data_IF_837474361666
#
_entry.id   IF_837474361666
#
_cell.length_a   1.000
_cell.length_b   1.000
_cell.length_c   1.000
_cell.angle_alpha   90.00
_cell.angle_beta   90.00
_cell.angle_gamma   90.00
#
_symmetry.space_group_name_H-M   'P 1'
#
loop_
_entity.id
_entity.type
_entity.pdbx_description
1 polymer ?
#
# COMPACT_ATOMS: atom_id res chain seq x y z
N UNK A 1 -30.77 -19.31 -33.00
CA UNK A 1 -29.19 -18.81 -33.50
C UNK A 1 -29.59 -17.29 -32.55
N UNK A 2 -30.19 -16.46 -33.33
CA UNK A 2 -30.02 -14.74 -32.57
C UNK A 2 -31.01 -15.02 -31.09
N UNK A 3 -32.22 -15.68 -30.86
CA UNK A 3 -32.91 -15.76 -29.92
C UNK A 3 -32.14 -16.06 -28.69
N UNK A 4 -31.42 -17.34 -28.94
CA UNK A 4 -30.42 -17.97 -27.90
C UNK A 4 -29.49 -17.03 -27.62
N UNK A 5 -29.07 -16.47 -28.40
CA UNK A 5 -27.62 -15.08 -27.98
C UNK A 5 -27.86 -14.00 -27.24
N UNK A 6 -29.54 -13.53 -27.82
CA UNK A 6 -30.00 -12.35 -26.98
C UNK A 6 -30.51 -12.81 -25.67
N UNK A 7 -30.92 -14.52 -25.39
CA UNK A 7 -30.83 -14.29 -23.91
C UNK A 7 -30.10 -14.44 -23.10
N UNK A 8 -28.70 -14.90 -23.80
CA UNK A 8 -27.29 -15.17 -23.51
C UNK A 8 -26.99 -13.73 -22.87
N UNK A 9 -27.37 -12.82 -23.83
CA UNK A 9 -26.54 -11.72 -23.32
C UNK A 9 -27.67 -10.82 -22.57
N UNK A 10 -29.13 -11.17 -22.77
CA UNK A 10 -29.72 -10.52 -21.02
C UNK A 10 -29.73 -11.12 -19.75
N UNK A 11 -29.04 -12.77 -19.91
CA UNK A 11 -28.56 -13.22 -18.62
C UNK A 11 -27.28 -12.48 -18.38
N UNK A 12 -26.53 -12.22 -19.00
CA UNK A 12 -24.86 -11.76 -18.58
C UNK A 12 -25.21 -10.22 -18.08
N UNK A 13 -26.39 -9.37 -18.81
CA UNK A 13 -26.47 -8.15 -18.35
C UNK A 13 -27.11 -7.99 -17.32
N UNK A 14 -28.25 -8.98 -16.47
CA UNK A 14 -28.62 -9.45 -15.18
C UNK A 14 -27.63 -9.45 -14.21
N UNK A 15 -26.51 -10.74 -14.60
CA UNK A 15 -25.31 -10.79 -13.83
C UNK A 15 -24.43 -9.84 -13.49
N UNK A 16 -24.18 -9.16 -14.87
CA UNK A 16 -23.05 -7.84 -14.56
C UNK A 16 -23.79 -6.64 -13.51
N UNK A 17 -25.37 -6.82 -14.34
CA UNK A 17 -26.18 -5.31 -12.77
C UNK A 17 -26.10 -6.15 -11.37
N UNK A 18 -26.12 -7.36 -11.21
CA UNK A 18 -25.90 -8.05 -9.73
C UNK A 18 -24.73 -7.79 -9.33
N UNK A 19 -23.37 -8.06 -10.35
CA UNK A 19 -22.33 -7.89 -9.42
C UNK A 19 -21.49 -6.00 -9.08
N UNK A 20 -22.64 -5.39 -10.07
CA UNK A 20 -22.51 -3.70 -9.69
C UNK A 20 -22.99 -3.78 -8.14
N UNK A 21 -24.58 -3.99 -8.33
CA UNK A 21 -24.87 -3.42 -7.00
C UNK A 21 -24.52 -4.20 -5.62
N UNK A 22 -24.05 -5.27 -6.15
CA UNK A 22 -23.61 -6.13 -4.22
C UNK A 22 -22.34 -5.32 -3.60
N UNK A 23 -21.26 -4.92 -4.18
CA UNK A 23 -20.51 -4.18 -3.59
C UNK A 23 -21.24 -2.74 -2.41
N UNK A 24 -22.38 -2.31 -3.64
CA UNK A 24 -22.85 -1.06 -3.00
C UNK A 24 -23.46 -1.79 -1.90
N UNK A 25 -24.35 -2.62 -2.13
CA UNK A 25 -25.33 -3.07 -0.54
C UNK A 25 -24.00 -3.87 0.40
N UNK A 26 -23.07 -4.37 0.09
CA UNK A 26 -22.33 -4.56 0.93
C UNK A 26 -21.73 -3.07 1.79
N UNK A 27 -21.19 -2.32 1.36
CA UNK A 27 -20.84 -1.10 1.88
C UNK A 27 -22.05 -0.65 2.65
N UNK A 28 -22.89 -0.72 2.27
CA UNK A 28 -23.81 0.15 2.98
C UNK A 28 -24.57 -0.72 4.32
N UNK A 29 -24.60 -1.83 4.50
CA UNK A 29 -24.33 -2.83 5.25
C UNK A 29 -23.32 -2.45 6.45
N UNK A 30 -22.10 -2.33 5.72
CA UNK A 30 -20.89 -2.03 7.02
C UNK A 30 -21.49 -0.56 7.47
N UNK A 31 -21.41 0.59 6.72
CA UNK A 31 -21.88 1.90 7.09
C UNK A 31 -23.05 1.54 8.25
N UNK A 32 -23.86 1.11 8.03
CA UNK A 32 -25.09 1.03 8.71
C UNK A 32 -24.62 0.39 10.21
N UNK A 33 -23.77 -0.76 9.94
CA UNK A 33 -23.00 -1.69 11.44
C UNK A 33 -22.10 -0.29 12.42
N UNK A 34 -21.17 0.35 11.20
CA UNK A 34 -20.29 1.41 11.71
C UNK A 34 -21.45 2.71 12.96
N UNK A 35 -22.30 3.20 12.09
CA UNK A 35 -23.20 4.10 12.78
C UNK A 35 -24.10 3.58 13.78
N UNK A 36 -24.25 2.18 13.99
CA UNK A 36 -24.56 1.71 15.05
C UNK A 36 -23.99 1.54 16.37
N UNK A 37 -22.65 1.20 16.12
CA UNK A 37 -21.42 0.86 16.91
C UNK A 37 -21.23 2.42 17.20
N UNK A 38 -21.17 3.73 16.58
CA UNK A 38 -20.69 4.92 17.29
C UNK A 38 -21.84 5.04 17.98
N UNK A 39 -23.31 5.49 17.65
CA UNK A 39 -24.37 5.46 18.28
C UNK A 39 -24.28 4.72 19.60
N UNK A 40 -23.87 3.45 20.10
CA UNK A 40 -23.77 2.58 21.13
C UNK A 40 -22.66 3.76 22.02
N UNK A 41 -21.32 3.74 21.37
CA UNK A 41 -20.06 4.97 21.91
C UNK A 41 -20.53 5.72 22.50
N UNK A 42 -21.40 6.61 22.07
CA UNK A 42 -21.54 7.94 22.69
C UNK A 42 -22.49 8.03 23.10
N UNK A 43 -23.77 6.63 23.63
CA UNK A 43 -24.41 6.35 24.29
C UNK A 43 -23.59 6.40 25.75
N UNK A 44 -22.64 5.05 25.88
CA UNK A 44 -21.81 4.69 26.51
C UNK A 44 -21.00 5.73 27.01
N UNK A 45 -20.25 7.05 26.52
CA UNK A 45 -19.48 7.91 27.06
C UNK A 45 -20.30 9.00 27.58
N UNK A 46 -22.13 9.65 27.11
CA UNK A 46 -23.48 9.97 27.89
C UNK A 46 -23.58 9.49 29.30
N UNK A 47 -23.26 8.24 29.50
CA UNK A 47 -23.74 7.54 30.89
C UNK A 47 -22.30 7.52 31.55
N UNK A 48 -21.39 7.33 31.11
CA UNK A 48 -20.09 7.34 31.94
C UNK A 48 -19.81 9.14 32.31
N UNK A 49 -19.98 10.01 31.83
CA UNK A 49 -19.89 11.33 31.53
C UNK A 49 -21.10 11.59 33.43
N UNK A 50 -22.54 11.32 32.92
CA UNK A 50 -23.06 11.32 33.95
C UNK A 50 -22.88 10.90 35.58
N UNK A 51 -22.38 9.14 35.25
CA UNK A 51 -21.60 8.76 36.60
C UNK A 51 -20.62 9.66 37.17
N UNK A 52 -19.52 10.07 36.43
CA UNK A 52 -18.30 10.87 36.63
C UNK A 52 -18.89 12.24 37.46
N UNK A 53 -20.08 12.89 37.38
CA UNK A 53 -20.80 14.24 37.69
C UNK A 53 -21.44 13.89 38.70
N UNK A 54 -22.05 12.83 39.07
CA UNK A 54 -23.04 12.34 39.94
C UNK A 54 -21.37 11.77 41.17
N UNK A 55 -20.71 10.94 40.68
CA UNK A 55 -19.38 10.93 41.59
C UNK A 55 -18.98 12.05 42.51
N UNK A 56 -18.72 13.14 41.60
CA UNK A 56 -17.85 14.53 42.06
C UNK A 56 -18.61 14.96 42.75
N UNK A 57 -20.01 15.25 42.59
CA UNK A 57 -21.05 16.02 43.65
C UNK A 57 -21.09 14.85 44.86
N UNK A 58 -21.16 13.44 45.08
CA UNK A 58 -21.50 13.33 46.01
C UNK A 58 -20.01 13.33 46.93
N UNK A 59 -18.76 13.35 46.11
CA UNK A 59 -18.04 13.97 47.28
C UNK A 59 -17.76 14.92 47.59
N UNK A 60 -17.75 15.58 46.93
CA UNK A 60 -18.17 17.41 47.15
C UNK A 60 -19.23 17.33 48.06
N UNK A 61 -20.24 16.69 48.63
CA UNK A 61 -21.55 16.18 49.49
C UNK A 61 -20.82 16.20 50.66
N UNK A 62 -19.75 14.72 50.38
CA UNK A 62 -19.45 14.40 51.84
C UNK A 62 -18.26 14.78 52.38
N UNK A 63 -17.61 15.91 51.21
CA UNK A 63 -16.54 16.57 51.84
C UNK A 63 -16.74 18.12 52.78
N UNK A 64 -18.13 18.39 52.35
CA UNK A 64 -19.12 19.70 52.93
C UNK A 64 -19.72 19.31 54.15
N UNK A 65 -20.06 17.61 54.58
CA UNK A 65 -20.16 16.83 55.46
C UNK A 65 -19.44 16.67 56.39
N UNK A 66 -18.17 16.40 55.84
CA UNK A 66 -17.13 16.30 56.90
C UNK A 66 -16.72 17.24 57.41
N UNK A 67 -16.28 18.48 56.63
CA UNK A 67 -15.84 19.57 57.21
C UNK A 67 -16.96 20.46 58.49
N UNK A 68 -18.11 20.50 58.39
CA UNK A 68 -19.11 20.72 59.32
C UNK A 68 -19.28 19.96 60.39
N UNK A 69 -18.78 18.52 60.39
CA UNK A 69 -18.42 17.17 61.43
C UNK A 69 -17.27 18.13 62.63
N UNK A 70 -16.45 18.35 61.45
CA UNK A 70 -15.19 18.94 62.06
C UNK A 70 -15.24 20.20 62.53
N UNK A 71 -15.91 21.53 62.53
CA UNK A 71 -16.22 22.37 62.83
C UNK A 71 -17.16 22.23 64.00
N UNK A 72 -17.87 21.63 63.86
CA UNK A 72 -18.66 20.77 65.49
C UNK A 72 -17.92 20.46 66.73
N UNK A 73 -17.17 19.59 66.26
CA UNK A 73 -15.90 19.13 66.94
C UNK A 73 -15.04 20.25 67.43
N UNK A 74 -14.44 21.01 67.00
CA UNK A 74 -14.02 21.94 66.87
C UNK A 74 -14.40 22.99 67.78
N UNK A 75 -15.62 23.39 68.05
CA UNK A 75 -16.82 24.03 68.62
C UNK A 75 -16.82 23.25 70.15
N UNK A 76 -17.28 22.05 69.87
CA UNK A 76 -17.46 21.48 71.37
C UNK A 76 -15.67 21.45 72.32
N UNK A 77 -14.53 20.99 71.13
CA UNK A 77 -13.28 21.42 71.86
C UNK A 77 -13.10 22.29 72.37
N UNK A 78 -13.29 23.68 72.14
CA UNK A 78 -13.54 25.28 72.61
C UNK A 78 -14.17 25.42 73.30
N UNK A 79 -15.68 24.73 73.92
CA UNK A 79 -16.09 24.44 75.01
C UNK A 79 -15.55 24.07 76.08
N UNK A 80 -15.14 22.84 75.78
CA UNK A 80 -14.47 21.69 76.72
C UNK A 80 -13.23 22.94 77.69
N UNK A 81 -12.39 23.59 76.77
CA UNK A 81 -11.15 24.19 77.23
C UNK A 81 -11.77 25.93 77.38
N UNK A 82 -12.69 26.22 77.60
CA UNK A 82 -13.22 27.45 78.25
C UNK A 82 -13.82 27.10 79.86
N UNK A 83 -14.19 26.24 79.51
CA UNK A 83 -14.92 25.38 80.91
C UNK A 83 -13.77 25.08 81.58
N UNK A 84 -12.79 24.82 81.42
CA UNK A 84 -11.53 24.58 82.23
C UNK A 84 -10.19 25.72 82.31
N UNK A 85 -11.07 26.42 81.43
CA UNK A 85 -10.34 28.16 81.61
C UNK A 85 -10.52 29.04 82.25
N UNK A 86 -11.59 28.58 83.05
CA UNK A 86 -12.39 29.77 84.19
C UNK A 86 -11.69 29.27 85.74
N UNK A 87 -10.49 30.00 85.97
CA UNK A 87 -9.63 29.69 87.36
C UNK A 87 -11.19 30.53 88.65
N UNK A 88 -11.77 29.36 89.20
CA UNK A 88 -12.37 29.87 90.35
C UNK A 88 -13.37 28.90 90.71
N UNK A 89 -12.58 27.76 91.78
CA UNK A 89 -13.45 28.20 92.92
C UNK A 89 -14.30 26.89 92.93
N UNK A 90 -13.78 25.70 93.28
CA UNK A 90 -14.56 24.82 94.37
C UNK A 90 -13.58 23.89 94.67
N UNK A 91 -12.62 24.51 95.23
CA UNK A 91 -12.05 24.09 96.53
C UNK A 91 -12.47 24.07 97.82
N UNK A 92 -13.10 23.34 97.92
CA UNK A 92 -14.13 22.76 98.96
C UNK A 92 -13.10 21.90 99.57
N UNK A 93 -12.73 22.01 100.75
CA UNK A 93 -11.97 21.65 102.01
C UNK A 93 -12.99 20.48 102.78
N UNK A 94 -12.73 19.30 102.61
CA UNK A 94 -13.55 18.44 103.08
C UNK A 94 -12.19 18.14 104.92
N UNK A 95 -12.89 18.51 105.60
CA UNK A 95 -11.58 18.33 107.19
C UNK A 95 -11.48 17.05 107.49
N UNK A 96 -10.46 16.10 106.81
CA UNK A 96 -9.93 14.64 108.09
C UNK A 96 -11.07 14.55 109.06
N UNK A 97 -11.45 13.46 109.59
CA UNK A 97 -12.15 13.38 111.13
C UNK A 97 -11.15 12.13 111.54
N UNK A 98 -10.12 12.43 112.15
CA UNK A 98 -9.96 11.40 113.07
C UNK A 98 -10.88 11.51 113.68
N UNK A 99 -11.57 9.91 114.04
CA UNK A 99 -12.36 9.39 114.51
C UNK A 99 -12.59 7.56 114.41
N UNK A 100 -12.27 7.20 115.69
CA UNK A 100 -11.96 5.69 115.92
C UNK A 100 -13.53 4.75 115.32
N UNK A 101 -13.43 4.73 114.10
CA UNK A 101 -14.24 3.56 113.00
C UNK A 101 -13.44 3.20 111.99
N UNK A 102 -12.43 2.64 112.16
CA UNK A 102 -12.17 1.95 110.97
C UNK A 102 -12.32 0.75 110.64
N UNK A 103 -13.50 0.24 110.85
CA UNK A 103 -13.68 -1.52 110.39
C UNK A 103 -14.86 -1.17 109.36
N UNK A 104 -15.59 -0.36 109.92
CA UNK A 104 -17.00 0.03 109.03
C UNK A 104 -16.64 0.79 107.53
N UNK A 105 -15.71 1.86 107.47
CA UNK A 105 -14.97 2.28 106.09
C UNK A 105 -14.67 1.77 105.55
N UNK A 106 -13.44 0.27 105.69
CA UNK A 106 -13.10 -0.72 105.32
C UNK A 106 -14.19 -1.30 104.53
N UNK A 107 -15.21 -2.10 105.65
CA UNK A 107 -16.38 -2.59 104.99
C UNK A 107 -16.86 -2.40 103.81
N UNK A 108 -16.99 -1.06 103.80
CA UNK A 108 -17.74 -0.05 103.12
C UNK A 108 -17.06 -0.52 101.49
N UNK A 109 -15.75 -0.14 101.45
CA UNK A 109 -14.74 -0.33 100.73
C UNK A 109 -14.45 -1.65 99.98
N UNK A 110 -14.81 -2.51 100.81
CA UNK A 110 -14.61 -3.99 100.02
C UNK A 110 -16.04 -4.51 99.63
N UNK A 111 -17.20 -4.12 99.89
CA UNK A 111 -18.35 -4.17 99.05
C UNK A 111 -17.99 -3.41 98.18
N UNK A 112 -18.12 -2.16 97.79
CA UNK A 112 -17.73 -1.51 96.68
C UNK A 112 -16.81 -2.18 95.31
N UNK A 113 -15.95 -2.92 96.06
CA UNK A 113 -14.77 -3.62 95.22
C UNK A 113 -15.44 -4.84 94.69
N UNK A 114 -16.55 -5.32 95.60
CA UNK A 114 -16.70 -6.40 94.78
C UNK A 114 -17.92 -6.29 93.89
N UNK A 115 -18.58 -5.40 94.24
CA UNK A 115 -19.48 -4.92 92.72
C UNK A 115 -19.16 -4.34 91.79
N UNK A 116 -18.04 -3.93 92.03
CA UNK A 116 -16.89 -3.55 90.70
C UNK A 116 -16.71 -4.53 90.11
N UNK A 117 -15.85 -5.81 90.91
CA UNK A 117 -15.26 -6.91 90.40
C UNK A 117 -16.52 -7.26 89.96
N UNK A 118 -17.69 -7.41 90.45
CA UNK A 118 -18.98 -8.01 89.61
C UNK A 118 -19.30 -7.27 88.58
N UNK A 119 -19.07 -6.30 88.26
CA UNK A 119 -19.53 -5.39 86.93
C UNK A 119 -18.01 -5.73 85.90
N UNK A 120 -16.87 -5.75 86.27
CA UNK A 120 -16.01 -5.79 85.19
C UNK A 120 -16.15 -7.33 84.68
N UNK A 121 -16.17 -8.58 85.70
CA UNK A 121 -16.92 -9.83 85.14
C UNK A 121 -17.70 -9.94 83.96
N UNK A 122 -18.77 -8.78 84.24
CA UNK A 122 -20.14 -8.61 83.01
C UNK A 122 -19.32 -7.83 81.97
N UNK A 123 -18.87 -7.11 81.93
CA UNK A 123 -18.06 -6.58 80.94
C UNK A 123 -16.84 -7.26 80.17
N UNK A 124 -16.34 -7.93 80.68
CA UNK A 124 -15.21 -8.89 80.20
C UNK A 124 -16.30 -10.12 79.37
N UNK A 125 -17.37 -10.82 80.44
CA UNK A 125 -18.28 -11.37 79.47
C UNK A 125 -18.73 -11.03 78.51
N UNK A 126 -19.63 -9.44 78.01
CA UNK A 126 -19.65 -8.82 76.87
C UNK A 126 -18.98 -8.49 75.91
N UNK A 127 -17.44 -8.50 76.39
CA UNK A 127 -16.73 -8.23 75.36
C UNK A 127 -16.43 -9.40 74.54
N UNK A 128 -16.22 -10.40 75.52
CA UNK A 128 -15.81 -12.14 74.62
C UNK A 128 -17.49 -12.78 73.82
N UNK A 129 -18.34 -12.53 73.67
CA UNK A 129 -19.55 -12.74 73.41
C UNK A 129 -19.29 -11.64 71.99
N UNK A 130 -18.72 -10.32 72.05
CA UNK A 130 -18.86 -9.26 70.62
C UNK A 130 -17.62 -9.36 69.94
N UNK A 131 -16.64 -10.64 70.59
CA UNK A 131 -15.21 -10.93 69.89
C UNK A 131 -15.78 -12.35 69.36
N UNK A 132 -16.36 -13.39 69.79
CA UNK A 132 -17.10 -14.14 69.03
C UNK A 132 -17.95 -14.20 67.84
N UNK A 133 -18.80 -12.80 67.90
CA UNK A 133 -19.49 -12.88 66.76
C UNK A 133 -18.71 -11.97 65.73
N UNK A 134 -17.97 -11.55 66.48
CA UNK A 134 -16.73 -10.66 65.15
C UNK A 134 -16.08 -11.46 64.50
N UNK A 135 -15.77 -12.59 65.19
CA UNK A 135 -14.81 -14.21 64.93
C UNK A 135 -15.33 -14.80 63.53
N UNK A 136 -17.03 -14.91 63.80
CA UNK A 136 -17.91 -15.70 63.27
C UNK A 136 -17.85 -14.42 61.90
N UNK A 137 -18.35 -13.36 61.76
CA UNK A 137 -18.59 -12.34 60.95
C UNK A 137 -17.24 -12.83 60.18
N UNK A 138 -15.62 -12.27 60.55
CA UNK A 138 -14.76 -12.38 59.63
C UNK A 138 -14.73 -13.79 59.07
N UNK A 139 -14.86 -15.13 60.01
CA UNK A 139 -15.05 -16.04 58.90
C UNK A 139 -16.13 -16.43 57.86
N UNK A 140 -17.32 -15.64 57.77
CA UNK A 140 -17.73 -16.14 56.91
C UNK A 140 -17.96 -15.19 55.95
N UNK A 141 -17.23 -13.91 56.26
CA UNK A 141 -16.53 -12.83 55.29
C UNK A 141 -15.84 -13.21 54.31
N UNK A 142 -14.53 -14.06 54.74
CA UNK A 142 -13.42 -14.87 54.30
C UNK A 142 -13.99 -16.18 53.33
N UNK A 143 -14.97 -16.41 53.73
CA UNK A 143 -15.51 -17.79 53.13
C UNK A 143 -16.66 -17.53 51.64
N UNK A 144 -16.80 -16.16 52.37
CA UNK A 144 -17.49 -15.33 51.14
C UNK A 144 -16.77 -14.90 49.87
N UNK A 145 -15.71 -14.21 50.05
CA UNK A 145 -14.79 -13.78 49.84
C UNK A 145 -13.90 -14.79 48.82
N UNK A 146 -13.58 -15.71 49.75
CA UNK A 146 -13.26 -17.34 48.65
C UNK A 146 -14.24 -18.05 47.42
N UNK A 147 -14.86 -18.09 47.96
CA UNK A 147 -16.60 -18.13 47.26
C UNK A 147 -15.94 -17.57 45.77
N UNK A 148 -16.25 -15.94 45.79
CA UNK A 148 -16.29 -14.94 44.48
C UNK A 148 -14.75 -15.34 43.50
N UNK A 149 -13.40 -15.57 44.65
CA UNK A 149 -12.52 -15.66 44.13
C UNK A 149 -12.58 -17.00 43.39
N UNK A 150 -13.02 -18.40 43.72
CA UNK A 150 -13.55 -19.15 42.90
C UNK A 150 -14.12 -19.35 41.79
N UNK A 151 -15.26 -18.59 41.88
CA UNK A 151 -16.17 -18.36 40.58
C UNK A 151 -15.49 -17.13 39.63
N UNK A 152 -15.14 -16.58 40.08
CA UNK A 152 -13.81 -15.66 39.16
C UNK A 152 -12.88 -16.49 38.35
N UNK A 153 -12.34 -17.38 38.77
CA UNK A 153 -11.40 -18.57 38.21
C UNK A 153 -11.52 -19.42 37.64
N UNK A 154 -12.73 -20.07 37.88
CA UNK A 154 -13.76 -20.79 37.09
C UNK A 154 -14.27 -19.88 35.68
N UNK A 155 -14.49 -18.59 35.57
CA UNK A 155 -14.94 -18.04 34.42
C UNK A 155 -13.57 -18.07 33.79
N UNK A 156 -13.02 -17.57 34.67
CA UNK A 156 -11.42 -16.97 33.64
C UNK A 156 -10.62 -19.00 32.75
N UNK A 157 -10.83 -19.87 33.85
CA UNK A 157 -10.22 -21.02 33.11
C UNK A 157 -11.16 -21.72 32.06
N UNK A 158 -12.65 -21.46 31.77
CA UNK A 158 -12.93 -21.73 30.53
C UNK A 158 -12.23 -21.42 29.65
N UNK A 159 -11.98 -22.59 28.52
CA UNK A 159 -11.01 -22.26 27.77
C UNK A 159 -12.04 -21.84 26.50
N UNK A 160 -13.04 -21.34 26.56
CA UNK A 160 -13.88 -20.79 25.26
C UNK A 160 -12.87 -19.31 24.88
N UNK A 161 -13.12 -18.29 25.82
CA UNK A 161 -12.00 -17.70 25.25
C UNK A 161 -10.59 -17.28 25.01
N UNK A 162 -9.97 -18.53 25.35
CA UNK A 162 -8.22 -18.96 24.97
C UNK A 162 -8.65 -19.42 23.06
N UNK A 163 -9.77 -20.30 23.03
CA UNK A 163 -9.89 -20.89 21.39
C UNK A 163 -10.46 -19.58 20.44
N UNK A 164 -11.47 -18.88 21.17
CA UNK A 164 -12.26 -17.16 20.12
C UNK A 164 -10.82 -16.49 19.99
N UNK A 165 -10.07 -16.42 20.87
CA UNK A 165 -8.21 -15.39 20.99
C UNK A 165 -7.94 -16.41 20.02
N UNK A 166 -6.94 -17.51 19.69
CA UNK A 166 -6.88 -18.25 19.07
C UNK A 166 -7.65 -18.09 17.31
N UNK A 167 -8.33 -18.32 17.17
CA UNK A 167 -9.85 -18.61 16.21
C UNK A 167 -9.62 -16.79 15.23
N UNK A 168 -9.65 -15.52 16.39
CA UNK A 168 -9.26 -14.49 15.68
C UNK A 168 -7.95 -14.04 15.17
N UNK A 169 -6.85 -14.73 15.75
CA UNK A 169 -5.57 -14.59 15.68
C UNK A 169 -5.59 -15.42 14.02
N UNK A 170 -6.32 -16.41 14.03
CA UNK A 170 -5.79 -17.26 12.61
C UNK A 170 -6.70 -16.78 11.37
N UNK A 171 -7.80 -16.26 12.18
CA UNK A 171 -8.80 -15.48 10.64
C UNK A 171 -8.19 -13.88 10.26
N UNK A 172 -6.93 -13.86 11.62
CA UNK A 172 -6.83 -12.17 11.32
C UNK A 172 -5.57 -12.49 10.49
N UNK A 173 -4.66 -13.22 10.45
CA UNK A 173 -3.49 -14.13 9.84
C UNK A 173 -4.12 -14.20 8.09
N UNK A 174 -5.36 -14.96 8.10
CA UNK A 174 -5.67 -15.19 6.64
C UNK A 174 -6.37 -13.73 6.15
N UNK A 175 -6.68 -13.25 6.91
CA UNK A 175 -7.02 -11.50 6.52
C UNK A 175 -6.06 -11.19 5.44
N UNK A 176 -4.67 -10.81 6.43
CA UNK A 176 -3.75 -10.46 6.00
C UNK A 176 -2.97 -11.04 5.01
N UNK A 177 -2.76 -12.03 4.82
CA UNK A 177 -2.59 -12.76 3.14
C UNK A 177 -3.30 -12.86 2.30
N UNK A 178 -4.43 -12.91 2.52
CA UNK A 178 -5.82 -12.25 1.54
C UNK A 178 -5.45 -10.35 0.94
N UNK A 179 -4.95 -9.72 2.18
CA UNK A 179 -4.64 -8.40 1.44
C UNK A 179 -3.42 -8.47 1.31
N UNK A 180 -2.70 -9.19 1.16
CA UNK A 180 -1.16 -8.91 0.22
C UNK A 180 -1.10 -9.94 -0.84
N UNK A 181 -2.14 -10.72 -0.97
CA UNK A 181 -2.73 -11.38 -2.39
C UNK A 181 -3.41 -10.76 -2.84
N UNK A 182 -4.21 -9.83 -2.52
CA UNK A 182 -4.85 -8.47 -3.46
C UNK A 182 -3.97 -7.27 -4.04
N UNK A 183 -2.81 -7.32 -2.88
CA UNK A 183 -1.66 -6.11 -3.27
C UNK A 183 -0.73 -6.49 -4.56
N UNK A 184 -0.54 -8.08 -4.40
CA UNK A 184 -0.02 -8.59 -5.14
C UNK A 184 -0.72 -8.33 -6.66
N UNK A 185 -1.60 -8.95 -6.47
CA UNK A 185 -2.44 -8.90 -7.89
C UNK A 185 -2.98 -7.77 -8.58
N UNK A 186 -2.82 -6.40 -7.62
CA UNK A 186 -2.60 -4.73 -7.73
C UNK A 186 -1.74 -4.54 -8.83
N UNK A 187 -0.68 -4.58 -8.13
CA UNK A 187 0.67 -4.63 -8.88
C UNK A 187 1.17 -4.94 -10.16
N UNK A 188 1.02 -6.53 -10.70
CA UNK A 188 0.59 -7.00 -11.69
C UNK A 188 -0.18 -6.77 -12.45
N UNK A 189 -1.66 -6.38 -12.28
CA UNK A 189 -2.66 -5.39 -13.10
C UNK A 189 -1.82 -4.25 -13.45
N UNK A 190 -1.18 -3.55 -12.52
CA UNK A 190 -1.13 -1.91 -13.36
C UNK A 190 0.49 -1.96 -14.33
N UNK A 191 1.49 -3.18 -13.78
CA UNK A 191 2.20 -3.54 -14.87
C UNK A 191 1.91 -3.82 -15.98
N UNK A 192 0.63 -4.70 -16.29
CA UNK A 192 0.43 -4.83 -17.70
C UNK A 192 -0.61 -3.93 -18.16
N UNK A 193 -1.09 -2.92 -17.64
CA UNK A 193 -1.57 -1.46 -17.96
C UNK A 193 -0.77 -1.19 -18.73
N UNK A 194 0.57 -0.99 -17.83
CA UNK A 194 1.37 0.47 -18.36
C UNK A 194 2.70 -0.39 -19.54
N UNK A 195 2.30 -2.31 -19.55
CA UNK A 195 2.79 -2.88 -20.68
C UNK A 195 2.20 -2.77 -22.19
N UNK A 196 1.07 -2.73 -21.93
CA UNK A 196 -0.20 -2.70 -22.75
C UNK A 196 -0.17 -0.84 -23.31
N UNK A 197 -0.34 0.14 -22.68
CA UNK A 197 -0.58 0.62 -22.75
C UNK A 197 1.40 1.65 -23.74
N UNK A 198 2.56 1.44 -23.60
CA UNK A 198 3.55 0.96 -23.98
C UNK A 198 3.16 0.35 -25.53
N UNK A 199 2.77 -0.76 -26.11
CA UNK A 199 2.44 -1.48 -26.66
C UNK A 199 1.24 -0.78 -27.59
N UNK A 200 0.53 -0.07 -27.41
CA UNK A 200 -0.30 1.26 -27.98
C UNK A 200 0.30 2.39 -28.49
N UNK A 201 1.10 2.91 -28.00
CA UNK A 201 2.26 3.75 -28.28
C UNK A 201 2.59 3.37 -29.34
N UNK A 202 3.43 2.25 -29.48
CA UNK A 202 4.82 1.42 -30.13
C UNK A 202 4.00 1.38 -31.14
N UNK A 203 2.32 0.75 -31.75
CA UNK A 203 1.73 0.52 -32.43
C UNK A 203 1.38 1.88 -33.36
N UNK A 204 1.23 2.74 -32.38
CA UNK A 204 0.99 4.39 -33.25
C UNK A 204 2.12 5.52 -33.88
N UNK A 205 3.40 4.48 -33.02
CA UNK A 205 4.45 4.85 -33.58
C UNK A 205 4.76 4.14 -35.36
N UNK A 206 4.45 2.85 -35.37
CA UNK A 206 4.94 2.27 -36.36
C UNK A 206 3.13 2.40 -37.43
N UNK A 207 2.29 2.99 -37.03
CA UNK A 207 1.26 3.62 -38.08
C UNK A 207 1.67 4.60 -38.63
N UNK A 208 2.65 5.62 -37.81
CA UNK A 208 3.28 7.06 -38.26
C UNK A 208 4.29 6.61 -39.47
N UNK A 209 4.96 5.45 -38.86
CA UNK A 209 6.33 5.30 -40.32
C UNK A 209 5.73 4.40 -41.24
N UNK A 210 4.63 4.14 -41.15
CA UNK A 210 4.12 3.26 -42.59
C UNK A 210 3.59 4.73 -43.24
N UNK A 211 2.72 5.52 -42.13
CA UNK A 211 2.65 7.07 -43.18
C UNK A 211 3.24 7.22 -44.32
N UNK A 212 4.71 7.69 -43.25
CA UNK A 212 6.05 8.67 -43.75
C UNK A 212 6.24 7.80 -45.42
N UNK A 213 6.69 6.19 -44.80
CA UNK A 213 7.11 5.63 -46.14
C UNK A 213 6.35 5.89 -47.12
N UNK A 214 4.54 5.47 -46.98
CA UNK A 214 4.00 5.65 -48.16
C UNK A 214 4.00 6.89 -49.23
N UNK A 215 3.83 7.90 -47.81
CA UNK A 215 4.75 9.46 -48.73
C UNK A 215 5.89 9.24 -50.04
N UNK A 216 6.60 8.78 -48.91
CA UNK A 216 8.21 8.44 -49.41
C UNK A 216 8.03 7.28 -50.91
N UNK A 217 7.21 6.32 -50.97
CA UNK A 217 6.76 5.78 -52.18
C UNK A 217 6.33 6.72 -52.96
N UNK A 218 5.46 7.40 -52.86
CA UNK A 218 4.17 8.16 -53.59
C UNK A 218 5.03 9.59 -54.57
N UNK A 219 6.16 10.05 -53.49
CA UNK A 219 6.94 11.07 -53.67
C UNK A 219 8.08 10.82 -55.21
N UNK A 220 9.00 9.37 -54.97
CA UNK A 220 9.78 8.59 -55.67
C UNK A 220 9.49 8.68 -57.04
N UNK A 221 7.95 7.96 -56.92
CA UNK A 221 7.01 7.56 -58.27
C UNK A 221 7.01 8.59 -58.58
N UNK A 222 6.39 9.73 -57.82
CA UNK A 222 6.10 11.26 -59.19
C UNK A 222 7.58 11.72 -59.67
N UNK A 223 8.79 11.49 -58.88
CA UNK A 223 9.80 11.85 -59.49
C UNK A 223 10.73 11.13 -60.39
N UNK A 224 10.12 9.77 -60.37
CA UNK A 224 10.63 8.53 -61.99
C UNK A 224 9.56 9.07 -63.13
N UNK A 225 8.42 9.86 -62.72
CA UNK A 225 7.52 9.89 -63.53
C UNK A 225 7.92 11.37 -64.04
N UNK A 226 8.40 12.27 -63.59
CA UNK A 226 8.84 13.00 -63.98
C UNK A 226 10.08 13.10 -64.80
N UNK A 227 11.03 12.46 -64.37
CA UNK A 227 12.19 11.75 -65.01
C UNK A 227 12.01 10.52 -66.28
N UNK A 228 11.08 10.12 -66.20
CA UNK A 228 9.98 9.41 -67.21
C UNK A 228 9.96 10.52 -68.98
N UNK A 229 9.20 11.56 -68.25
CA UNK A 229 8.86 12.39 -69.02
C UNK A 229 9.78 13.39 -69.77
N UNK A 230 11.24 13.70 -69.14
CA UNK A 230 11.97 14.17 -69.77
C UNK A 230 13.00 13.62 -70.24
N UNK A 231 12.74 11.87 -70.27
CA UNK A 231 13.48 11.24 -70.98
C UNK A 231 12.79 10.98 -72.56
N UNK A 232 11.58 11.11 -72.46
CA UNK A 232 10.45 10.81 -74.14
C UNK A 232 11.08 12.45 -74.63
N UNK A 233 10.97 13.33 -74.13
CA UNK A 233 11.03 14.88 -74.25
C UNK A 233 12.48 14.43 -74.88
N UNK A 234 13.57 14.63 -74.38
CA UNK A 234 14.82 13.94 -74.97
C UNK A 234 15.19 13.36 -75.90
N UNK A 235 14.64 12.07 -76.27
CA UNK A 235 14.27 11.34 -77.37
C UNK A 235 13.82 12.13 -78.52
N UNK A 236 12.68 12.46 -78.30
CA UNK A 236 11.66 13.26 -79.55
C UNK A 236 12.91 14.53 -79.88
N UNK A 237 13.71 15.34 -79.01
CA UNK A 237 14.07 16.28 -79.55
C UNK A 237 15.76 15.42 -80.71
N UNK A 238 16.09 14.39 -79.67
CA UNK A 238 17.30 13.68 -80.58
C UNK A 238 16.58 13.08 -81.83
N UNK A 239 15.16 12.86 -81.86
CA UNK A 239 14.51 12.31 -83.23
C UNK A 239 14.62 13.07 -84.25
N UNK A 240 14.42 14.33 -83.69
CA UNK A 240 14.36 15.92 -84.22
C UNK A 240 15.46 16.08 -84.92
N UNK A 241 16.65 16.16 -84.27
CA UNK A 241 17.72 16.64 -84.68
C UNK A 241 18.50 15.22 -85.50
N UNK A 242 18.67 14.11 -85.27
CA UNK A 242 18.77 13.07 -86.02
C UNK A 242 17.91 13.20 -87.75
N UNK A 243 16.68 13.74 -87.94
CA UNK A 243 15.95 14.24 -89.18
C UNK A 243 16.52 15.62 -89.83
N UNK A 244 16.92 16.24 -88.67
CA UNK A 244 17.66 17.98 -89.12
C UNK A 244 18.61 17.07 -89.71
N UNK A 245 19.69 16.02 -89.36
CA UNK A 245 20.99 15.96 -89.60
C UNK A 245 20.69 15.44 -90.71
N UNK A 246 20.23 14.00 -91.03
CA UNK A 246 19.87 13.39 -92.57
C UNK A 246 19.26 14.24 -93.93
N UNK A 247 18.96 15.89 -93.28
CA UNK A 247 18.26 16.31 -94.07
C UNK A 247 19.15 17.36 -94.57
N UNK A 248 20.34 17.90 -93.57
CA UNK A 248 21.54 18.31 -93.78
C UNK A 248 22.13 17.75 -94.28
N UNK A 249 22.80 16.18 -94.60
CA UNK A 249 23.82 15.47 -95.13
C UNK A 249 23.25 14.92 -96.65
N UNK A 250 22.02 15.04 -96.67
CA UNK A 250 21.22 14.38 -98.19
C UNK A 250 21.22 15.62 -99.39
N UNK A 251 21.39 17.11 -98.51
CA UNK A 251 21.16 18.44 -98.67
C UNK A 251 22.62 19.17 -99.49
N UNK A 252 23.63 18.35 -98.85
CA UNK A 252 25.18 18.44 -98.84
C UNK A 252 25.85 17.42 -99.50
N UNK A 253 25.07 16.10 -99.84
CA UNK A 253 25.51 15.12 -100.92
C UNK A 253 24.99 15.40 -102.47
N UNK A 254 23.97 16.41 -102.43
CA UNK A 254 23.73 17.27 -103.46
C UNK A 254 24.48 18.31 -104.35
N UNK A 255 25.33 18.57 -102.67
CA UNK A 255 26.15 19.77 -102.97
C UNK A 255 27.93 18.91 -103.29
N UNK A 256 28.21 18.13 -103.19
CA UNK A 256 29.88 17.67 -103.21
C UNK A 256 30.35 17.96 -104.89
N UNK A 257 30.59 18.35 -104.76
CA UNK A 257 31.98 18.69 -106.08
C UNK A 257 33.31 19.31 -105.81
N UNK A 258 34.10 18.63 -105.71
CA UNK A 258 35.63 19.53 -105.67
C UNK A 258 35.87 20.61 -104.79
N UNK A 259 37.32 20.85 -104.54
CA UNK A 259 38.17 20.35 -104.74
C UNK A 259 39.43 21.20 -103.18
N UNK A 260 40.13 20.50 -102.97
CA UNK A 260 41.65 20.78 -102.48
C UNK A 260 41.82 20.85 -100.88
N UNK A 261 43.86 19.87 -101.01
CA UNK A 261 44.55 20.15 -100.07
C UNK A 261 45.07 21.46 -99.37
N UNK A 262 45.65 21.38 -98.60
CA UNK A 262 46.56 22.38 -97.69
C UNK A 262 47.29 22.77 -96.64
N UNK A 263 48.34 21.88 -95.94
CA UNK A 263 48.58 22.16 -94.75
C UNK A 263 48.94 22.87 -94.07
N UNK A 264 48.82 23.50 -92.88
CA UNK A 264 49.69 23.88 -92.06
C UNK A 264 49.53 24.09 -90.27
N UNK A 265 50.00 23.28 -89.94
CA UNK A 265 50.59 23.84 -88.09
C UNK A 265 50.71 24.80 -88.01
N UNK A 266 49.77 25.48 -86.92
CA UNK A 266 50.92 26.24 -85.74
C UNK A 266 51.05 25.77 -83.97
N UNK A 267 52.34 26.15 -83.91
CA UNK A 267 52.98 25.53 -82.16
C UNK A 267 52.29 25.85 -81.43
N UNK A 268 52.37 24.98 -80.33
CA UNK A 268 52.78 24.94 -78.85
C UNK A 268 52.57 26.61 -78.14
N UNK A 269 51.73 26.73 -77.16
CA UNK A 269 52.02 26.92 -75.75
C UNK A 269 51.69 26.10 -74.41
N UNK A 270 52.58 25.91 -73.67
CA UNK A 270 52.47 25.09 -72.71
C UNK A 270 52.90 26.02 -71.05
N UNK A 271 52.14 25.83 -70.73
CA UNK A 271 52.34 26.91 -68.98
C UNK A 271 51.80 26.27 -67.53
N UNK A 272 52.71 24.74 -67.50
CA UNK A 272 53.00 25.28 -65.94
C UNK A 272 53.31 26.30 -65.21
N UNK A 273 52.76 25.88 -64.06
CA UNK A 273 53.52 26.41 -62.50
C UNK A 273 52.54 26.64 -61.42
N UNK A 274 52.46 25.67 -60.80
CA UNK A 274 52.71 25.46 -58.90
C UNK A 274 51.79 25.90 -58.25
N UNK A 275 51.53 25.12 -57.01
CA UNK A 275 51.44 25.12 -55.75
C UNK A 275 52.59 26.35 -55.15
N UNK A 276 52.40 26.67 -53.87
CA UNK A 276 51.78 26.42 -52.62
C UNK A 276 51.31 27.77 -51.76
N UNK A 277 50.71 26.69 -50.57
CA UNK A 277 51.06 27.77 -49.44
C UNK A 277 49.95 27.42 -48.14
N UNK A 278 51.11 26.34 -47.51
CA UNK A 278 50.05 25.88 -46.02
C UNK A 278 50.68 26.61 -45.27
N UNK A 279 49.64 27.47 -43.68
CA UNK A 279 49.49 27.79 -42.50
C UNK A 279 48.41 27.95 -42.18
N UNK A 280 47.88 28.34 -40.95
CA UNK A 280 48.08 26.94 -39.77
C UNK A 280 46.76 27.10 -38.85
N UNK A 281 46.84 26.21 -37.89
CA UNK A 281 46.16 26.44 -36.61
C UNK A 281 44.89 26.36 -36.06
N UNK A 282 44.24 25.47 -35.06
CA UNK A 282 44.57 24.33 -34.22
C UNK A 282 43.18 23.18 -33.88
N UNK A 283 43.98 22.06 -33.91
CA UNK A 283 43.03 21.35 -33.26
C UNK A 283 42.25 21.03 -31.49
N UNK A 284 41.99 20.31 -31.01
CA UNK A 284 42.05 18.52 -30.96
C UNK A 284 40.33 18.26 -30.40
N UNK A 285 40.85 16.82 -30.46
CA UNK A 285 41.33 15.57 -31.13
C UNK A 285 40.63 14.62 -31.48
N UNK A 286 40.67 13.70 -31.98
CA UNK A 286 41.71 12.32 -31.71
C UNK A 286 41.33 11.43 -30.91
N UNK A 287 40.64 10.00 -30.46
CA UNK A 287 41.16 8.85 -31.98
C UNK A 287 40.30 7.74 -31.87
N UNK A 288 40.54 6.82 -32.02
CA UNK A 288 40.92 5.33 -31.88
C UNK A 288 41.22 4.28 -33.34
N UNK A 289 42.43 3.66 -32.80
CA UNK A 289 43.38 3.10 -33.78
C UNK A 289 43.23 1.45 -33.60
N UNK A 290 43.28 0.85 -34.37
CA UNK A 290 43.40 -0.82 -34.65
C UNK A 290 43.70 -1.92 -33.92
N UNK A 291 43.09 -3.30 -34.38
CA UNK A 291 43.47 -4.07 -34.51
C UNK A 291 43.22 -4.98 -35.31
N UNK A 292 43.71 -5.83 -35.79
CA UNK A 292 43.83 -7.11 -37.19
C UNK A 292 43.29 -8.23 -36.43
N UNK A 293 42.79 -9.61 -37.51
CA UNK A 293 42.17 -10.88 -36.93
C UNK A 293 43.07 -11.93 -36.53
N UNK A 294 42.51 -13.60 -36.64
CA UNK A 294 42.73 -13.94 -37.03
C UNK A 294 41.55 -15.08 -37.63
N UNK A 295 41.82 -15.61 -39.08
CA UNK A 295 41.46 -16.77 -39.40
C UNK A 295 41.32 -17.89 -39.00
N UNK A 296 40.45 -18.80 -39.45
CA UNK A 296 40.38 -20.63 -39.33
C UNK A 296 38.95 -21.11 -39.19
N UNK A 297 38.49 -21.41 -40.27
CA UNK A 297 37.14 -22.16 -40.31
C UNK A 297 36.56 -22.82 -41.11
N UNK A 298 36.42 -23.39 -42.28
CA UNK A 298 36.26 -24.05 -43.02
C UNK A 298 34.79 -24.01 -44.12
N UNK A 299 34.88 -24.10 -45.24
CA UNK A 299 33.98 -23.60 -46.55
C UNK A 299 33.58 -25.46 -46.43
N UNK A 300 32.34 -25.72 -46.48
CA UNK A 300 32.10 -26.81 -47.43
C UNK A 300 30.44 -26.40 -46.85
N UNK A 301 29.95 -26.86 -48.53
CA UNK A 301 28.19 -26.78 -48.38
C UNK A 301 27.25 -25.99 -49.27
N UNK A 302 27.07 -26.09 -50.53
CA UNK A 302 26.72 -25.64 -51.83
C UNK A 302 24.88 -26.32 -51.81
N UNK A 303 24.43 -25.72 -51.25
CA UNK A 303 23.20 -25.67 -51.82
C UNK A 303 22.37 -24.59 -51.73
N UNK A 304 21.32 -23.73 -52.52
CA UNK A 304 20.86 -22.93 -52.43
C UNK A 304 20.17 -22.23 -51.07
N UNK A 305 20.28 -21.43 -50.12
CA UNK A 305 19.69 -20.91 -49.08
C UNK A 305 18.51 -20.01 -49.54
N UNK A 306 17.32 -21.03 -50.29
CA UNK A 306 15.84 -20.15 -50.37
C UNK A 306 15.62 -18.97 -49.44
N UNK A 307 15.58 -18.10 -49.88
CA UNK A 307 14.28 -17.08 -49.27
C UNK A 307 13.25 -18.38 -49.02
N UNK A 308 13.14 -19.05 -47.71
CA UNK A 308 12.08 -19.51 -46.88
C UNK A 308 12.09 -20.76 -46.94
N UNK A 309 12.93 -20.88 -45.37
CA UNK A 309 13.11 -22.16 -44.94
C UNK A 309 13.15 -22.02 -43.10
N UNK A 310 11.79 -22.42 -42.64
CA UNK A 310 11.40 -22.28 -41.07
C UNK A 310 12.58 -23.34 -40.67
N UNK A 311 12.72 -23.50 -39.47
CA UNK A 311 13.81 -24.24 -38.29
C UNK A 311 13.47 -24.28 -37.36
N UNK A 312 13.69 -25.85 -36.53
CA UNK A 312 12.74 -26.02 -35.40
C UNK A 312 14.18 -25.27 -34.20
N UNK A 313 13.71 -24.60 -33.30
CA UNK A 313 14.53 -23.81 -32.42
C UNK A 313 15.28 -24.98 -31.63
N UNK A 314 15.10 -26.02 -31.53
CA UNK A 314 15.83 -27.12 -30.42
C UNK A 314 16.79 -27.99 -30.90
N UNK A 315 16.23 -28.53 -32.32
CA UNK A 315 17.55 -29.53 -33.37
C UNK A 315 17.86 -28.98 -34.62
N UNK A 316 17.52 -27.49 -34.95
CA UNK A 316 17.78 -26.54 -36.04
C UNK A 316 17.61 -27.29 -37.22
N UNK A 317 16.64 -28.56 -37.40
CA UNK A 317 16.08 -28.94 -38.23
C UNK A 317 15.78 -27.98 -39.60
N UNK A 318 16.06 -27.88 -41.10
CA UNK A 318 15.59 -27.24 -41.57
C UNK A 318 14.09 -27.95 -42.84
N UNK A 319 12.98 -26.94 -42.88
CA UNK A 319 11.66 -27.35 -43.19
C UNK A 319 11.43 -26.18 -43.89
N UNK A 320 11.20 -26.24 -45.38
CA UNK A 320 10.77 -24.94 -46.38
C UNK A 320 9.42 -24.54 -46.02
N UNK A 321 8.99 -23.18 -45.96
CA UNK A 321 7.85 -22.06 -45.39
C UNK A 321 6.47 -23.61 -46.22
N UNK A 322 6.30 -23.99 -47.40
CA UNK A 322 5.15 -24.76 -47.76
C UNK A 322 5.15 -25.82 -46.35
N UNK A 323 5.90 -26.28 -45.62
CA UNK A 323 5.88 -27.57 -44.38
C UNK A 323 5.69 -26.81 -43.06
N UNK A 324 5.18 -25.50 -43.21
CA UNK A 324 4.76 -25.52 -41.50
C UNK A 324 3.90 -26.45 -40.64
N UNK A 325 3.15 -26.76 -40.93
CA UNK A 325 2.33 -28.16 -40.71
C UNK A 325 3.56 -29.23 -40.06
N UNK A 326 4.29 -29.54 -40.49
CA UNK A 326 5.63 -30.41 -40.10
C UNK A 326 6.50 -30.29 -38.98
N UNK A 327 6.71 -28.85 -39.50
CA UNK A 327 7.70 -27.83 -38.67
C UNK A 327 6.99 -28.03 -37.22
N UNK A 328 5.59 -27.74 -36.85
CA UNK A 328 5.00 -27.61 -35.55
C UNK A 328 4.51 -29.38 -35.23
N UNK A 329 4.26 -30.64 -35.85
CA UNK A 329 3.75 -31.88 -35.36
C UNK A 329 5.56 -32.10 -34.88
N UNK A 330 6.45 -31.87 -35.52
CA UNK A 330 8.27 -32.03 -35.07
C UNK A 330 8.94 -31.11 -34.07
N UNK A 331 8.17 -30.03 -33.80
CA UNK A 331 8.84 -29.62 -32.65
C UNK A 331 7.78 -29.80 -31.43
N UNK A 332 6.32 -30.53 -31.51
CA UNK A 332 6.02 -30.86 -30.04
C UNK A 332 6.26 -32.52 -30.10
N UNK A 333 7.24 -33.01 -30.76
CA UNK A 333 7.54 -34.09 -30.57
C UNK A 333 9.41 -33.75 -29.96
N UNK A 334 10.11 -32.70 -30.45
CA UNK A 334 11.45 -32.73 -30.39
C UNK A 334 11.62 -31.89 -29.19
N UNK A 335 10.22 -31.48 -28.37
CA UNK A 335 10.47 -30.69 -26.66
C UNK A 335 10.48 -31.64 -26.02
N UNK A 336 10.04 -33.24 -25.78
CA UNK A 336 9.94 -34.03 -25.29
C UNK A 336 11.07 -34.50 -24.68
#
# INVERSE_FOLDING_TARGET
>A
EIERLSEQLEEKEREAQHLLSQPGLEREKEVALLRRSVAEKERARAASHVLCRSLADETHQLRRTLAATAHMCQHLAKCLDERQGTPGAAGQQSPEPECADGDASVHAVVEKLREENRVLRQKVTHVEDLNARWQRYDASRDEYVRGLHAQLKGLQATPEPELMRKEVSRLNAQLEEKMDDCAEARRELASAKSARDAALERVQMLEQQILAYKDDFTSERADRERAQSRIHELEEQVALLQRQASWRQDSREAASCRIHTGSRSPRYLETDASEPVAAGGRRPGTGSQWLDLPAEGGCSGVTQRGQGDLQCPHCLQCFSDEQGEELFRHVAECCQ
#
